data_IF_592403934500
#
_entry.id   IF_592403934500
#
_cell.length_a   1.000
_cell.length_b   1.000
_cell.length_c   1.000
_cell.angle_alpha   90.00
_cell.angle_beta   90.00
_cell.angle_gamma   90.00
#
_symmetry.space_group_name_H-M   'P 1'
#
loop_
_entity.id
_entity.type
_entity.pdbx_description
1 polymer ?
#
# COMPACT_ATOMS: atom_id res chain seq x y z
N UNK A 1 0.69 -5.57 16.84
CA UNK A 1 1.32 -5.11 15.45
C UNK A 1 1.64 -6.07 14.64
N UNK A 2 1.17 -6.76 13.28
CA UNK A 2 1.60 -7.72 12.52
C UNK A 2 2.45 -7.50 11.45
N UNK A 3 3.36 -8.41 11.12
CA UNK A 3 4.30 -7.78 9.62
C UNK A 3 3.84 -8.62 9.39
N UNK A 4 3.55 -9.45 8.49
CA UNK A 4 3.17 -10.05 7.18
C UNK A 4 4.83 -10.15 6.26
N UNK A 5 5.22 -11.36 6.89
CA UNK A 5 6.71 -12.17 5.90
C UNK A 5 5.77 -12.76 4.72
N UNK A 6 6.55 -12.75 3.34
CA UNK A 6 6.18 -13.63 2.50
C UNK A 6 6.96 -14.45 1.94
N UNK A 7 7.59 -15.67 2.09
CA UNK A 7 8.89 -16.30 1.44
C UNK A 7 8.42 -17.41 0.48
N UNK A 8 8.77 -17.04 -0.69
CA UNK A 8 7.98 -18.32 -1.82
C UNK A 8 9.94 -18.65 -2.30
N UNK A 9 9.19 -20.51 -3.13
CA UNK A 9 10.11 -20.72 -4.03
C UNK A 9 11.00 -19.88 -4.86
N UNK A 10 9.79 -18.82 -5.77
CA UNK A 10 10.06 -18.53 -6.68
C UNK A 10 9.81 -17.16 -6.85
N UNK A 11 9.73 -15.72 -7.62
CA UNK A 11 9.43 -14.65 -7.84
C UNK A 11 7.69 -14.98 -7.77
N UNK A 12 6.99 -13.62 -6.83
CA UNK A 12 5.87 -14.10 -6.93
C UNK A 12 5.11 -13.20 -8.39
N UNK A 13 4.47 -13.43 -9.29
CA UNK A 13 3.97 -12.97 -10.24
C UNK A 13 3.06 -11.83 -10.02
N UNK A 14 2.71 -10.67 -11.13
CA UNK A 14 1.99 -9.33 -10.41
C UNK A 14 0.89 -9.54 -9.83
N UNK A 15 -0.16 -10.54 -10.50
CA UNK A 15 -1.63 -10.87 -9.90
C UNK A 15 -1.41 -11.15 -8.08
N UNK A 16 -0.50 -11.85 -7.80
CA UNK A 16 -0.02 -12.65 -5.85
C UNK A 16 0.43 -11.16 -5.75
N UNK A 17 1.46 -10.66 -5.89
CA UNK A 17 1.38 -9.21 -5.44
C UNK A 17 0.22 -8.41 -5.39
N UNK A 18 -0.67 -8.03 -6.19
CA UNK A 18 -1.42 -7.33 -5.69
C UNK A 18 -2.51 -7.89 -5.42
N UNK A 19 -2.81 -8.98 -4.74
CA UNK A 19 -4.09 -9.95 -4.59
C UNK A 19 -3.49 -9.20 -2.87
N UNK A 20 -1.96 -9.46 -2.45
CA UNK A 20 -1.59 -9.90 -1.31
C UNK A 20 -1.43 -8.02 -0.82
N UNK A 21 -1.26 -6.80 -1.61
CA UNK A 21 -1.29 -5.48 -1.35
C UNK A 21 -3.14 -5.25 -1.50
N UNK A 22 -3.78 -6.12 -1.87
CA UNK A 22 -5.52 -5.59 -1.42
C UNK A 22 -5.81 -5.85 -0.31
N UNK A 23 -5.15 -7.30 0.18
CA UNK A 23 -5.58 -7.61 1.99
C UNK A 23 -4.87 -6.74 2.81
N UNK A 24 -3.71 -5.75 2.60
CA UNK A 24 -3.27 -5.28 3.25
C UNK A 24 -3.74 -3.74 3.12
N UNK A 25 -4.43 -3.12 2.03
CA UNK A 25 -4.98 -2.05 1.61
C UNK A 25 -6.66 -2.41 2.76
N UNK A 26 -6.80 -3.33 2.63
CA UNK A 26 -8.35 -4.06 3.53
C UNK A 26 -7.95 -3.70 4.74
N UNK A 27 -7.01 -4.25 5.72
CA UNK A 27 -6.44 -4.11 6.68
C UNK A 27 -6.16 -2.60 7.04
N UNK A 28 -5.42 -1.79 6.61
CA UNK A 28 -5.29 -0.64 6.48
C UNK A 28 -6.72 0.23 6.58
N UNK A 29 -7.66 0.04 6.01
CA UNK A 29 -8.97 0.30 5.70
C UNK A 29 -9.85 0.41 6.78
N UNK A 30 -9.65 -0.82 7.85
CA UNK A 30 -9.91 -1.11 8.59
C UNK A 30 -9.41 -0.21 9.90
N UNK A 31 -8.15 -0.21 10.03
CA UNK A 31 -7.22 0.52 11.12
C UNK A 31 -8.14 2.21 10.98
N UNK A 32 -7.86 2.38 9.62
CA UNK A 32 -8.17 3.71 9.47
C UNK A 32 -10.31 4.22 10.21
N UNK A 33 -10.77 3.14 9.80
CA UNK A 33 -11.87 3.92 10.33
C UNK A 33 -11.94 3.58 12.04
N UNK A 34 -11.52 2.35 12.44
CA UNK A 34 -11.19 2.17 13.65
C UNK A 34 -10.78 3.66 14.80
N UNK A 35 -9.27 4.33 14.04
CA UNK A 35 -8.99 5.57 14.71
C UNK A 35 -9.92 6.70 14.61
N UNK A 36 -10.46 6.76 13.33
CA UNK A 36 -11.76 8.00 13.50
C UNK A 36 -12.84 7.56 14.47
N UNK A 37 -12.96 6.27 14.59
CA UNK A 37 -14.17 5.80 15.41
C UNK A 37 -14.36 6.25 17.24
N UNK A 38 -12.47 6.45 17.15
CA UNK A 38 -11.45 6.57 19.00
C UNK A 38 -11.23 7.93 18.79
N UNK A 39 -12.13 9.28 17.63
CA UNK A 39 -11.91 10.46 17.59
C UNK A 39 -10.54 10.87 17.61
N UNK A 40 -9.41 9.59 16.98
CA UNK A 40 -7.67 10.02 16.31
C UNK A 40 -7.97 10.18 15.10
N UNK A 41 -7.08 11.42 14.87
CA UNK A 41 -6.31 12.01 13.30
C UNK A 41 -5.38 11.40 12.62
N UNK A 42 -5.12 9.70 11.89
CA UNK A 42 -4.25 9.46 11.69
C UNK A 42 -3.76 10.09 10.67
N UNK A 43 -2.67 10.04 10.25
CA UNK A 43 -1.67 10.73 8.45
C UNK A 43 -2.44 10.20 7.49
N UNK A 44 -2.83 10.64 6.74
CA UNK A 44 -3.62 10.70 5.22
C UNK A 44 -2.51 10.00 4.29
N UNK A 45 -1.47 10.31 4.51
CA UNK A 45 -0.47 9.36 3.48
C UNK A 45 1.16 9.24 4.22
N UNK A 46 1.72 8.13 3.56
CA UNK A 46 3.30 7.80 4.42
C UNK A 46 4.09 9.34 3.70
N UNK A 47 4.13 9.92 3.12
CA UNK A 47 4.76 11.83 2.65
C UNK A 47 4.22 12.44 3.61
N UNK A 48 3.01 12.27 3.94
CA UNK A 48 2.72 13.53 5.33
C UNK A 48 2.86 13.40 6.35
N UNK A 49 2.95 11.74 6.85
CA UNK A 49 3.96 11.37 7.93
C UNK A 49 5.37 10.98 7.74
N UNK A 50 5.99 12.11 7.13
CA UNK A 50 7.32 11.80 7.13
C UNK A 50 8.08 10.52 6.33
N UNK A 51 7.52 9.40 6.07
CA UNK A 51 8.02 8.33 5.29
C UNK A 51 8.84 8.50 4.39
N UNK A 52 9.94 8.12 4.64
CA UNK A 52 10.89 7.72 3.16
C UNK A 52 10.61 6.34 3.09
N UNK A 53 10.77 6.81 1.28
CA UNK A 53 10.99 5.67 0.22
C UNK A 53 11.72 4.81 0.47
N UNK A 54 12.12 3.84 0.33
CA UNK A 54 13.01 1.93 -0.14
C UNK A 54 12.16 1.95 -0.97
N UNK A 55 13.38 2.02 -2.38
CA UNK A 55 12.92 1.15 -3.71
C UNK A 55 12.86 -0.81 -3.47
N UNK A 56 12.21 -1.37 -4.23
CA UNK A 56 12.07 -2.45 -3.69
C UNK A 56 13.20 -2.88 -4.65
N UNK A 57 13.89 -4.27 -4.50
CA UNK A 57 14.14 -5.19 -5.41
C UNK A 57 13.83 -6.40 -5.93
N UNK A 58 13.58 -6.81 -7.02
CA UNK A 58 12.70 -8.22 -7.12
C UNK A 58 13.07 -9.24 -6.29
N UNK A 59 12.31 -9.90 -4.77
CA UNK A 59 13.20 -10.71 -4.39
C UNK A 59 11.98 -12.04 -4.07
N UNK A 60 12.45 -13.03 -3.60
CA UNK A 60 11.44 -14.43 -3.19
C UNK A 60 10.89 -14.20 -1.50
N UNK A 61 11.59 -12.82 -0.89
CA UNK A 61 10.92 -12.95 0.45
C UNK A 61 10.43 -11.18 -0.21
N UNK A 62 9.40 -11.17 0.52
CA UNK A 62 8.97 -9.66 0.95
C UNK A 62 7.95 -9.26 1.93
N UNK A 63 8.49 -8.16 2.55
CA UNK A 63 7.89 -7.72 3.77
C UNK A 63 6.70 -7.00 3.72
N UNK A 64 6.10 -7.09 3.89
CA UNK A 64 4.58 -6.21 4.00
C UNK A 64 4.32 -5.15 5.28
N UNK A 65 4.36 -4.41 5.59
CA UNK A 65 4.02 -3.33 6.54
C UNK A 65 2.33 -2.74 6.62
N UNK A 66 1.85 -2.67 7.13
CA UNK A 66 0.38 -2.12 7.54
C UNK A 66 0.59 -0.70 7.75
N UNK A 67 -0.42 0.19 7.91
CA UNK A 67 -0.30 1.39 8.03
C UNK A 67 0.35 1.96 9.27
N UNK A 68 -0.15 1.27 10.50
CA UNK A 68 0.84 1.67 11.81
C UNK A 68 2.54 1.32 11.60
N UNK A 69 2.65 0.25 11.27
CA UNK A 69 4.23 0.02 10.90
C UNK A 69 4.52 0.60 10.09
N UNK A 70 4.35 1.13 8.98
CA UNK A 70 4.87 2.55 7.79
C UNK A 70 4.89 3.70 8.71
N UNK A 71 4.31 4.02 9.43
CA UNK A 71 4.29 5.34 10.22
C UNK A 71 5.46 5.15 11.23
N UNK A 72 5.18 4.20 12.15
CA UNK A 72 5.71 3.54 13.21
C UNK A 72 7.40 3.68 12.86
N UNK A 73 7.73 3.16 11.58
CA UNK A 73 9.43 2.92 11.26
C UNK A 73 10.10 4.30 10.50
N UNK A 74 9.00 5.12 9.89
CA UNK A 74 9.03 6.51 9.01
C UNK A 74 9.91 5.75 7.92
N UNK A 75 9.48 4.66 7.59
CA UNK A 75 10.33 4.12 5.93
C UNK A 75 9.42 2.75 5.71
N UNK A 76 9.39 2.66 4.80
CA UNK A 76 8.51 1.61 3.29
C UNK A 76 8.79 1.52 2.42
N UNK A 77 8.44 0.55 1.68
CA UNK A 77 8.47 0.41 0.37
C UNK A 77 7.30 0.76 -0.76
N UNK A 78 7.31 0.95 -1.65
CA UNK A 78 6.27 1.56 -2.66
C UNK A 78 5.25 0.82 -2.60
N UNK A 79 5.21 -0.82 -2.56
CA UNK A 79 4.11 -1.41 -1.95
C UNK A 79 3.04 -0.86 -0.97
N UNK A 80 3.74 -1.22 0.07
CA UNK A 80 3.00 -0.79 1.83
C UNK A 80 2.51 0.39 1.65
N UNK A 81 3.24 1.67 0.85
CA UNK A 81 3.59 2.77 1.09
C UNK A 81 1.66 3.25 -0.01
N UNK A 82 1.97 2.24 -1.29
CA UNK A 82 0.44 2.44 -2.18
C UNK A 82 -0.81 1.89 -1.55
N UNK A 83 -0.51 0.43 -0.52
CA UNK A 83 -1.73 -0.14 0.51
C UNK A 83 -1.92 1.17 1.32
N UNK A 84 -1.37 2.09 1.96
CA UNK A 84 -1.87 2.91 2.87
C UNK A 84 -2.87 3.60 2.38
N UNK A 85 -2.09 3.98 1.03
CA UNK A 85 -2.93 5.67 0.58
C UNK A 85 -4.27 4.56 0.04
N UNK A 86 -4.63 3.28 -0.54
CA UNK A 86 -5.81 2.52 -0.95
C UNK A 86 -6.40 2.30 0.48
N UNK A 87 -6.02 2.01 1.28
CA UNK A 87 -6.40 1.72 2.60
C UNK A 87 -7.36 3.24 3.01
N UNK A 88 -6.64 4.48 3.21
CA UNK A 88 -7.18 5.61 3.67
C UNK A 88 -8.14 5.70 2.44
N UNK A 89 -8.38 6.26 1.38
CA UNK A 89 -9.17 6.34 0.62
C UNK A 89 -10.57 5.10 0.43
N UNK A 90 -10.57 4.12 0.63
CA UNK A 90 -11.26 3.08 1.23
C UNK A 90 -12.62 3.38 2.43
N UNK A 91 -11.69 3.62 3.34
CA UNK A 91 -11.74 4.25 4.77
C UNK A 91 -12.93 5.58 4.41
N UNK A 92 -12.10 6.16 3.74
CA UNK A 92 -12.66 7.52 3.68
C UNK A 92 -14.08 7.75 2.84
N UNK A 93 -14.49 6.83 2.16
CA UNK A 93 -15.38 6.68 1.03
C UNK A 93 -16.51 5.46 2.13
N UNK A 94 -16.04 4.73 2.82
CA UNK A 94 -16.96 3.77 3.68
C UNK A 94 -17.39 4.88 4.86
N UNK A 95 -16.56 5.58 5.32
CA UNK A 95 -17.18 6.52 6.05
C UNK A 95 -18.74 7.79 5.39
N UNK A 96 -18.17 7.74 4.30
CA UNK A 96 -19.12 8.51 3.72
C UNK A 96 -20.72 7.36 3.25
N UNK A 97 -20.52 6.14 3.76
CA UNK A 97 -21.31 5.18 3.73
C UNK A 97 -21.49 4.45 2.02
N UNK A 98 -20.05 4.16 1.43
CA UNK A 98 -19.70 3.76 0.25
C UNK A 98 -19.64 2.07 0.99
N UNK A 99 -20.65 0.81 0.69
CA UNK A 99 -20.07 -0.16 0.77
C UNK A 99 -18.89 -0.26 0.71
N UNK A 100 -18.34 -1.19 0.71
CA UNK A 100 -16.81 -1.88 1.22
C UNK A 100 -16.55 -3.03 -0.12
N UNK A 101 -17.60 -3.54 -0.80
CA UNK A 101 -16.94 -4.12 -2.09
C UNK A 101 -17.06 -3.21 -2.69
N UNK A 102 -18.00 -1.84 -3.15
CA UNK A 102 -17.69 -0.95 -3.75
C UNK A 102 -16.34 0.01 -3.74
N UNK A 103 -16.46 0.33 -3.12
CA UNK A 103 -15.09 1.23 -2.36
C UNK A 103 -13.27 0.45 -2.93
N UNK A 104 -13.54 -1.12 -2.44
CA UNK A 104 -12.30 -1.67 -3.04
C UNK A 104 -12.46 -2.24 -5.01
N UNK A 105 -13.87 -1.89 -5.18
CA UNK A 105 -13.60 -1.61 -6.99
C UNK A 105 -12.99 -0.17 -7.34
N UNK A 106 -13.46 0.75 -6.85
CA UNK A 106 -12.83 1.88 -6.79
C UNK A 106 -11.62 2.11 -6.59
N UNK A 107 -11.02 1.81 -5.60
CA UNK A 107 -9.66 1.68 -4.75
C UNK A 107 -8.81 0.79 -4.93
N UNK A 108 -7.62 0.34 -5.87
CA UNK A 108 -6.77 -0.54 -5.73
C UNK A 108 -5.68 -0.14 -5.89
N UNK A 109 -4.09 -1.33 -5.20
CA UNK A 109 -3.26 -1.22 -6.01
C UNK A 109 -3.31 -1.68 -7.23
N UNK A 110 -2.40 -1.26 -8.24
CA UNK A 110 -1.61 -2.03 -9.32
C UNK A 110 -0.39 -1.88 -9.35
N UNK A 111 0.69 -2.64 -9.68
CA UNK A 111 1.38 -2.54 -10.10
C UNK A 111 1.79 -2.11 -11.70
N UNK A 112 2.67 -1.68 -12.19
CA UNK A 112 3.57 -1.38 -13.07
C UNK A 112 4.84 -2.37 -13.55
N UNK A 113 5.26 -2.00 -14.43
CA UNK A 113 6.84 -2.73 -14.25
C UNK A 113 7.58 -1.67 -15.37
N UNK A 114 8.56 -1.15 -13.75
CA UNK A 114 9.53 0.24 -14.04
C UNK A 114 10.95 -0.26 -14.62
N UNK A 115 11.07 -1.02 -14.87
CA UNK A 115 12.53 -1.80 -15.57
C UNK A 115 12.56 -3.34 -15.16
N UNK A 116 13.59 -3.72 -15.60
CA UNK A 116 14.27 -4.74 -15.37
C UNK A 116 15.63 -4.70 -14.50
N UNK A 117 15.67 -5.84 -13.39
CA UNK A 117 16.91 -6.03 -12.43
C UNK A 117 17.15 -7.46 -12.64
N UNK A 118 18.55 -7.59 -13.56
CA UNK A 118 19.03 -8.98 -13.82
C UNK A 118 18.06 -9.92 -14.06
N UNK A 119 17.40 -9.48 -15.44
CA UNK A 119 16.13 -9.77 -15.99
C UNK A 119 14.64 -10.19 -15.60
N UNK A 120 14.73 -10.05 -14.63
CA UNK A 120 13.19 -10.05 -13.93
C UNK A 120 12.62 -8.63 -13.69
N UNK A 121 11.85 -8.57 -13.81
CA UNK A 121 10.84 -7.12 -13.95
C UNK A 121 10.62 -6.97 -12.04
N UNK A 122 11.20 -5.70 -12.51
CA UNK A 122 10.85 -4.42 -11.50
C UNK A 122 9.34 -3.92 -11.39
N UNK A 123 8.92 -4.15 -10.23
CA UNK A 123 7.28 -3.24 -10.06
C UNK A 123 7.47 -1.98 -9.27
N UNK A 124 6.61 -1.00 -9.77
CA UNK A 124 6.28 0.01 -8.73
C UNK A 124 4.65 0.09 -9.04
N UNK A 125 4.48 0.34 -7.51
CA UNK A 125 2.99 0.24 -6.90
C UNK A 125 2.06 1.75 -7.19
N UNK A 126 1.17 1.74 -7.23
CA UNK A 126 0.45 2.67 -7.53
C UNK A 126 -1.19 2.78 -6.78
N UNK A 127 -1.70 3.78 -6.11
CA UNK A 127 -3.18 4.02 -6.36
C UNK A 127 -3.96 4.08 -7.19
N UNK A 128 -4.83 2.88 -8.03
CA UNK A 128 -5.79 3.30 -9.03
C UNK A 128 -6.81 3.78 -8.52
N UNK A 129 -7.24 5.09 -8.79
CA UNK A 129 -8.66 5.50 -7.92
C UNK A 129 -9.51 6.01 -8.90
N UNK A 130 -10.49 4.84 -9.21
CA UNK A 130 -11.31 4.85 -10.35
C UNK A 130 -10.72 4.60 -11.87
N UNK A 131 -10.12 5.98 -12.65
CA UNK A 131 -10.03 5.69 -13.79
C UNK A 131 -8.18 6.73 -13.18
N UNK A 132 -7.86 7.11 -12.33
CA UNK A 132 -7.41 8.06 -12.09
C UNK A 132 -5.89 7.21 -11.52
N UNK A 133 -4.70 6.97 -12.54
CA UNK A 133 -3.75 6.14 -11.76
C UNK A 133 -2.70 7.53 -10.75
N UNK A 134 -2.35 6.92 -9.43
CA UNK A 134 -1.70 8.21 -8.70
C UNK A 134 -0.18 7.48 -8.22
N UNK A 135 0.53 8.20 -8.17
CA UNK A 135 1.97 7.68 -7.38
C UNK A 135 2.35 8.20 -6.17
N UNK A 136 2.24 7.24 -4.98
CA UNK A 136 2.22 7.67 -3.84
C UNK A 136 3.29 8.39 -3.36
N UNK A 137 4.11 7.52 -4.45
CA UNK A 137 5.99 7.89 -3.71
C UNK A 137 6.54 9.12 -4.40
N UNK A 138 6.02 9.89 -5.54
CA UNK A 138 6.12 10.94 -6.05
C UNK A 138 6.90 11.80 -5.78
N UNK A 139 6.45 12.26 -4.26
CA UNK A 139 7.26 13.78 -3.66
C UNK A 139 7.62 12.84 -2.43
N UNK A 140 8.19 11.74 -2.51
CA UNK A 140 8.80 11.17 -0.68
C UNK A 140 10.50 10.97 -1.47
N UNK A 141 10.81 11.16 0.04
CA UNK A 141 12.40 11.43 -0.45
C UNK A 141 13.06 9.73 -0.25
N UNK A 142 13.80 9.71 -0.89
CA UNK A 142 14.67 7.96 -1.01
C UNK A 142 15.57 8.11 0.35
N UNK A 143 15.24 6.66 0.62
CA UNK A 143 16.51 6.14 1.68
C UNK A 143 17.91 6.46 1.16
#
# INVERSE_FOLDING_TARGET
MYQLQLRLCELPGQGVLEAMLDVLASHNAGWYLRQWMAYREPPRSAAEAGVRWHPDAPATEAVFQDAPLVFARRWASCGPIAAVAVGYARALDQLRGMPAPRTRDLHRVVLLPQGRVHAQRQWHAYHLAGHRLIDPTAHMRRL
#
